data_IF_270688711248
#
_entry.id   IF_270688711248
#
_cell.length_a   1.000
_cell.length_b   1.000
_cell.length_c   1.000
_cell.angle_alpha   90.00
_cell.angle_beta   90.00
_cell.angle_gamma   90.00
#
_symmetry.space_group_name_H-M   'P 1'
#
loop_
_entity.id
_entity.type
_entity.pdbx_description
1 polymer ?
#
# COMPACT_ATOMS: atom_id res chain seq x y z
N UNK A 1 3.86 -6.78 -12.72
CA UNK A 1 2.61 -6.78 -11.17
C UNK A 1 4.00 -6.12 -10.24
N UNK A 2 3.89 -5.14 -10.13
CA UNK A 2 5.62 -4.81 -9.01
C UNK A 2 4.66 -4.52 -8.29
N UNK A 3 5.55 -5.31 -6.76
CA UNK A 3 5.17 -4.89 -5.18
C UNK A 3 5.88 -4.40 -4.79
N UNK A 4 5.28 -3.30 -3.56
CA UNK A 4 6.44 -2.30 -3.12
C UNK A 4 6.01 -2.55 -1.63
N UNK A 5 6.80 -1.84 -1.06
CA UNK A 5 7.29 -2.20 0.66
C UNK A 5 7.41 -0.83 1.11
N UNK A 6 7.66 -0.78 2.73
CA UNK A 6 8.54 -0.33 3.52
C UNK A 6 10.06 0.32 3.07
N UNK A 7 10.37 -0.90 2.65
CA UNK A 7 11.85 -1.06 2.23
C UNK A 7 12.20 -0.63 0.84
N UNK A 8 11.28 -0.43 -0.05
CA UNK A 8 11.35 0.74 -1.22
C UNK A 8 11.34 2.08 -1.08
N UNK A 9 10.97 2.69 -0.01
CA UNK A 9 10.77 4.03 0.42
C UNK A 9 12.07 4.92 -0.26
N UNK A 10 11.09 5.85 -1.16
CA UNK A 10 11.99 7.03 -2.22
C UNK A 10 12.52 6.57 -3.42
N UNK A 11 12.32 4.84 -3.56
CA UNK A 11 12.59 4.50 -5.04
C UNK A 11 11.72 4.96 -5.75
N UNK A 12 12.39 5.33 -7.23
CA UNK A 12 11.44 5.62 -8.49
C UNK A 12 10.99 4.00 -9.01
N UNK A 13 9.85 3.70 -9.84
CA UNK A 13 9.55 2.77 -10.34
C UNK A 13 9.05 2.67 -12.04
N UNK A 14 9.61 2.61 -12.61
CA UNK A 14 9.20 2.28 -14.03
C UNK A 14 8.10 1.10 -14.17
N UNK A 15 6.62 1.52 -14.75
CA UNK A 15 5.93 0.99 -14.86
C UNK A 15 5.46 0.97 -16.72
N UNK A 16 5.13 -0.13 -17.26
CA UNK A 16 4.54 -0.15 -18.39
C UNK A 16 3.24 0.59 -18.42
N UNK A 17 2.43 0.40 -19.19
CA UNK A 17 0.60 1.19 -19.89
C UNK A 17 0.26 0.13 -19.25
N UNK A 18 -0.90 -0.21 -18.42
CA UNK A 18 -1.90 -1.44 -18.31
C UNK A 18 -1.05 -2.25 -16.94
N UNK A 19 0.41 -1.95 -16.52
CA UNK A 19 0.39 -2.77 -15.58
C UNK A 19 0.34 -2.01 -14.16
N UNK A 20 0.12 -3.29 -13.49
CA UNK A 20 -0.54 -2.96 -11.72
C UNK A 20 0.95 -2.90 -11.27
N UNK A 21 1.13 -1.64 -10.42
CA UNK A 21 1.56 -1.64 -8.94
C UNK A 21 0.99 -2.06 -7.67
N UNK A 22 1.63 -2.61 -6.82
CA UNK A 22 0.73 -2.64 -5.59
C UNK A 22 2.06 -2.38 -4.17
N UNK A 23 0.96 -1.85 -3.35
CA UNK A 23 1.95 -1.14 -1.98
C UNK A 23 1.54 -2.20 -0.72
N UNK A 24 2.39 -2.26 0.11
CA UNK A 24 1.99 -2.85 1.49
C UNK A 24 2.60 -2.35 2.20
N UNK A 25 1.98 -2.01 3.07
CA UNK A 25 2.25 -1.33 4.47
C UNK A 25 2.05 -2.07 5.38
N UNK A 26 2.75 -2.19 6.49
CA UNK A 26 2.45 -2.47 7.86
C UNK A 26 1.85 -1.56 8.45
N UNK A 27 0.49 -1.81 8.84
CA UNK A 27 -0.71 -1.25 9.64
C UNK A 27 -1.17 -2.05 10.56
N UNK A 28 -1.08 -1.18 12.29
CA UNK A 28 -1.59 -1.74 13.37
C UNK A 28 -3.13 -0.61 13.83
N UNK A 29 -3.97 -1.08 13.27
CA UNK A 29 -5.22 -0.32 13.85
C UNK A 29 -5.67 0.15 15.32
N UNK A 30 -5.15 -1.21 16.30
CA UNK A 30 -5.31 -1.21 17.52
C UNK A 30 -4.54 -0.29 18.15
N UNK A 31 -4.15 0.96 17.69
CA UNK A 31 -2.65 1.59 17.58
C UNK A 31 -3.46 3.03 17.93
N UNK A 32 -4.90 3.28 16.64
CA UNK A 32 -5.46 4.52 16.46
C UNK A 32 -4.99 5.08 15.05
N UNK A 33 -3.90 4.64 14.61
CA UNK A 33 -2.96 5.24 13.15
C UNK A 33 -3.33 4.43 11.94
N UNK A 34 -3.53 4.76 10.98
CA UNK A 34 -3.97 4.19 9.44
C UNK A 34 -2.92 4.98 8.80
N UNK A 35 -2.64 3.97 7.64
CA UNK A 35 -2.01 5.02 6.13
C UNK A 35 -3.50 5.58 5.99
N UNK A 36 -2.28 6.66 4.97
CA UNK A 36 -3.47 7.76 4.31
C UNK A 36 -2.58 8.03 3.28
N UNK A 37 -3.33 7.95 2.05
CA UNK A 37 -2.71 8.67 0.39
C UNK A 37 -2.97 9.93 0.73
N UNK A 38 -1.62 10.88 0.83
CA UNK A 38 -1.81 12.56 0.74
C UNK A 38 -1.15 13.33 -0.62
N UNK A 39 -0.92 11.92 -1.71
CA UNK A 39 -0.67 12.94 -2.94
C UNK A 39 -0.25 11.10 -3.66
N UNK A 40 -1.21 11.14 -4.89
CA UNK A 40 -1.47 9.65 -5.78
C UNK A 40 -0.49 10.30 -7.30
N UNK A 41 -0.09 9.00 -8.21
CA UNK A 41 0.19 9.70 -9.20
C UNK A 41 -0.64 9.86 -10.17
N UNK A 42 -1.73 10.25 -10.07
CA UNK A 42 -2.81 10.75 -10.83
C UNK A 42 -1.93 11.99 -12.00
N UNK A 43 -2.55 11.96 -13.48
CA UNK A 43 -3.85 11.06 -14.25
C UNK A 43 -2.99 9.32 -14.61
N UNK A 44 -1.41 9.28 -14.43
CA UNK A 44 -0.53 7.95 -15.43
C UNK A 44 -1.35 6.86 -14.39
N UNK A 45 -1.48 6.73 -13.25
CA UNK A 45 -1.96 5.67 -12.58
C UNK A 45 -3.66 5.77 -11.85
N UNK A 46 -4.22 4.87 -11.89
CA UNK A 46 -5.35 4.84 -11.18
C UNK A 46 -5.09 3.62 -9.75
N UNK A 47 -6.34 3.74 -8.91
CA UNK A 47 -6.52 3.39 -7.44
C UNK A 47 -7.71 2.14 -8.13
N UNK A 48 -6.90 0.87 -8.33
CA UNK A 48 -7.62 0.13 -8.49
C UNK A 48 -7.99 -1.01 -7.37
N UNK A 49 -7.39 -0.86 -5.84
CA UNK A 49 -7.83 -1.28 -4.66
C UNK A 49 -7.74 -0.35 -3.76
N UNK A 50 -8.07 -0.98 -2.00
CA UNK A 50 -7.57 0.09 -1.01
C UNK A 50 -8.36 -0.86 0.07
N UNK A 51 -7.74 -1.87 0.44
CA UNK A 51 -7.71 -3.34 1.48
C UNK A 51 -7.19 -3.30 2.75
N UNK A 52 -7.36 -3.99 3.78
CA UNK A 52 -6.44 -3.69 5.27
C UNK A 52 -6.59 -5.48 5.73
N UNK A 53 -5.24 -6.06 5.62
CA UNK A 53 -5.55 -7.91 5.84
C UNK A 53 -5.34 -7.72 7.69
N UNK A 54 -6.40 -8.05 8.15
CA UNK A 54 -6.13 -8.06 9.64
C UNK A 54 -5.00 -9.34 10.04
N UNK A 55 -3.95 -8.79 11.08
CA UNK A 55 -2.97 -10.02 11.29
C UNK A 55 -3.80 -11.09 12.08
N UNK A 56 -3.21 -11.93 11.88
CA UNK A 56 -3.57 -13.44 12.88
C UNK A 56 -3.51 -12.85 14.13
N UNK A 57 -4.27 -12.54 15.32
CA UNK A 57 -4.64 -12.51 16.78
C UNK A 57 -5.33 -10.61 16.99
N UNK A 58 -5.35 -10.94 18.01
CA UNK A 58 -6.05 -9.46 18.52
C UNK A 58 -4.91 -8.81 18.92
N UNK A 59 -4.79 -7.19 18.35
CA UNK A 59 -3.83 -6.81 18.83
C UNK A 59 -1.98 -6.51 17.49
N UNK A 60 -2.49 -7.80 16.81
CA UNK A 60 -1.67 -8.10 15.61
C UNK A 60 -1.65 -6.92 14.94
N UNK A 61 -0.14 -6.38 14.16
CA UNK A 61 -0.40 -5.35 12.93
C UNK A 61 -1.31 -6.27 11.81
N UNK A 62 -1.68 -5.58 11.01
CA UNK A 62 -1.80 -6.39 9.21
C UNK A 62 -0.99 -5.63 8.48
N UNK A 63 -1.65 -5.78 7.38
CA UNK A 63 -0.89 -5.03 5.86
C UNK A 63 -2.33 -4.55 5.46
N UNK A 64 -1.74 -3.32 5.40
CA UNK A 64 -2.77 -2.33 4.51
C UNK A 64 -1.90 -2.26 3.03
N UNK A 65 -3.03 -2.60 2.00
CA UNK A 65 -2.09 -2.44 0.71
C UNK A 65 -3.82 -1.99 -0.39
N UNK A 66 -2.68 -1.40 -1.57
CA UNK A 66 -3.05 -0.62 -2.85
C UNK A 66 -2.77 -0.99 -3.60
#
# INVERSE_FOLDING_TARGET
MVQLSETDKGKEVALQSDEQLEIHLSENPTTGYRWHVVSDGKPVVELAADDFDAGAGVGKAGTHRW
#
